data_IF_517619388467
#
_entry.id   IF_517619388467
#
_cell.length_a   1.000
_cell.length_b   1.000
_cell.length_c   1.000
_cell.angle_alpha   90.00
_cell.angle_beta   90.00
_cell.angle_gamma   90.00
#
_symmetry.space_group_name_H-M   'P 1'
#
loop_
_entity.id
_entity.type
_entity.pdbx_description
1 polymer ?
#
# COMPACT_ATOMS: atom_id res chain seq x y z
N UNK A 1 -19.93 12.62 12.79
CA UNK A 1 -19.61 10.93 12.21
C UNK A 1 -18.06 11.40 11.24
N UNK A 2 -18.29 12.31 10.55
CA UNK A 2 -17.19 11.99 9.08
C UNK A 2 -15.80 13.14 9.97
N UNK A 3 -15.88 13.67 10.66
CA UNK A 3 -14.63 14.18 11.13
C UNK A 3 -13.84 13.05 12.17
N UNK A 4 -14.50 12.56 12.77
CA UNK A 4 -14.17 11.13 13.92
C UNK A 4 -13.45 10.58 12.58
N UNK A 5 -13.97 9.58 11.79
CA UNK A 5 -13.88 9.23 10.58
C UNK A 5 -12.15 9.63 10.09
N UNK A 6 -12.71 10.59 9.66
CA UNK A 6 -11.08 11.69 9.12
C UNK A 6 -9.98 11.36 10.02
N UNK A 7 -10.48 11.42 11.18
CA UNK A 7 -8.85 12.11 12.10
C UNK A 7 -8.62 10.92 12.76
N UNK A 8 -9.07 9.60 12.70
CA UNK A 8 -9.24 8.53 12.94
C UNK A 8 -8.16 8.17 11.58
N UNK A 9 -7.85 8.21 10.38
CA UNK A 9 -7.61 7.60 9.48
C UNK A 9 -6.29 8.46 9.53
N UNK A 10 -6.54 9.70 9.48
CA UNK A 10 -5.02 10.84 9.47
C UNK A 10 -4.34 9.82 10.41
N UNK A 11 -4.57 9.74 11.94
CA UNK A 11 -4.23 9.30 12.77
C UNK A 11 -3.43 7.50 12.65
N UNK A 12 -4.16 7.14 12.14
CA UNK A 12 -3.77 5.47 11.72
C UNK A 12 -2.19 5.44 10.49
N UNK A 13 -2.54 6.42 9.54
CA UNK A 13 -1.50 7.02 8.77
C UNK A 13 -0.03 7.85 9.08
N UNK A 14 -0.39 8.48 9.78
CA UNK A 14 0.42 9.35 10.31
C UNK A 14 0.81 9.64 11.72
N UNK A 15 0.14 8.91 12.61
CA UNK A 15 0.20 9.40 13.92
C UNK A 15 1.75 8.94 14.69
N UNK A 16 2.20 7.66 14.10
CA UNK A 16 3.85 7.27 14.81
C UNK A 16 4.85 8.10 14.47
N UNK A 17 4.53 8.70 13.19
CA UNK A 17 5.75 10.09 12.56
C UNK A 17 5.10 11.25 13.31
N UNK A 18 3.95 11.74 13.42
CA UNK A 18 3.78 12.50 14.94
C UNK A 18 4.47 13.01 15.83
N UNK A 19 4.39 11.43 17.01
CA UNK A 19 4.79 11.44 17.78
C UNK A 19 6.75 11.66 17.75
N UNK A 20 6.85 10.88 16.56
CA UNK A 20 8.65 11.23 16.48
C UNK A 20 9.07 12.68 16.12
N UNK A 21 8.13 13.38 15.51
CA UNK A 21 8.27 14.52 14.86
C UNK A 21 8.14 15.71 16.56
N UNK A 22 7.54 15.04 17.04
CA UNK A 22 7.32 15.90 18.28
C UNK A 22 8.53 15.97 19.20
N UNK A 23 9.11 14.45 18.70
CA UNK A 23 10.39 14.26 20.69
C UNK A 23 11.35 14.50 19.22
N UNK A 24 11.92 15.04 18.22
CA UNK A 24 13.05 15.45 17.86
C UNK A 24 12.64 17.02 17.47
N UNK A 25 11.33 17.20 17.93
CA UNK A 25 11.10 18.90 18.17
C UNK A 25 11.64 19.42 19.44
N UNK A 26 12.43 20.78 19.04
CA UNK A 26 13.01 21.47 20.18
C UNK A 26 12.87 21.01 21.70
N UNK A 27 14.13 20.45 22.53
CA UNK A 27 13.70 19.87 24.15
C UNK A 27 13.07 21.13 25.06
N UNK A 28 11.88 21.75 24.61
CA UNK A 28 11.47 22.58 25.93
C UNK A 28 10.69 23.17 25.65
N UNK A 29 9.56 22.67 24.14
CA UNK A 29 8.97 22.88 23.99
C UNK A 29 7.32 21.96 24.47
N UNK A 30 6.94 21.77 25.36
CA UNK A 30 6.23 21.27 26.20
C UNK A 30 4.36 20.99 24.51
N UNK A 31 4.97 20.71 23.63
CA UNK A 31 3.94 20.47 22.89
C UNK A 31 3.73 18.68 23.41
N UNK A 32 2.06 19.06 23.38
CA UNK A 32 1.68 17.68 24.01
C UNK A 32 0.61 17.81 23.32
N UNK A 33 0.73 18.46 21.55
CA UNK A 33 -0.32 18.49 21.28
C UNK A 33 -1.27 17.06 20.64
N UNK A 34 -0.21 16.31 20.25
CA UNK A 34 -0.79 14.73 20.00
C UNK A 34 -1.82 14.12 21.43
N UNK A 35 -0.92 14.39 22.40
CA UNK A 35 -1.80 13.73 23.53
C UNK A 35 -2.99 14.63 23.91
N UNK A 36 -2.76 15.90 23.71
CA UNK A 36 -4.09 16.66 23.71
C UNK A 36 -5.42 15.84 22.76
N UNK A 37 -5.27 15.93 21.44
CA UNK A 37 -6.05 15.25 20.47
C UNK A 37 -6.13 13.89 21.27
N UNK A 38 -5.71 12.88 21.63
CA UNK A 38 -5.79 11.81 22.27
C UNK A 38 -6.76 12.02 23.79
N UNK A 39 -6.73 12.36 24.35
CA UNK A 39 -7.80 13.07 25.68
C UNK A 39 -8.87 13.63 24.75
N UNK A 40 -9.22 14.22 23.94
CA UNK A 40 -10.24 14.33 23.37
C UNK A 40 -11.04 13.41 22.79
N UNK A 41 -10.00 12.34 22.08
CA UNK A 41 -10.76 10.72 21.30
C UNK A 41 -11.39 10.21 22.81
N UNK A 42 -10.61 10.19 23.69
CA UNK A 42 -11.25 9.24 24.99
C UNK A 42 -12.24 10.13 25.93
N UNK A 43 -12.50 11.58 25.79
CA UNK A 43 -13.67 12.31 25.93
C UNK A 43 -14.66 11.91 25.19
N UNK A 44 -14.83 11.62 23.68
CA UNK A 44 -15.93 11.44 22.86
C UNK A 44 -16.20 10.01 22.78
N UNK A 45 -15.20 8.88 23.12
CA UNK A 45 -15.57 7.85 23.22
C UNK A 45 -16.68 7.74 24.70
N UNK A 46 -16.34 8.35 25.64
CA UNK A 46 -17.23 8.43 26.78
C UNK A 46 -18.95 8.67 26.32
N UNK A 47 -18.57 9.61 25.78
CA UNK A 47 -20.28 10.22 24.92
C UNK A 47 -21.05 8.99 24.97
N UNK A 48 -22.64 8.89 25.75
CA UNK A 48 -23.44 8.27 25.64
C UNK A 48 -24.37 8.02 24.12
N UNK A 49 -23.80 9.08 23.53
CA UNK A 49 -24.56 9.12 22.33
C UNK A 49 -23.60 9.34 21.04
N UNK A 50 -22.68 8.73 20.70
CA UNK A 50 -21.72 8.36 20.21
C UNK A 50 -22.25 6.91 19.24
N UNK A 51 -22.11 7.22 17.58
CA UNK A 51 -22.47 6.07 16.88
C UNK A 51 -21.58 4.51 17.26
N UNK A 52 -21.72 3.45 17.44
CA UNK A 52 -21.30 2.37 17.19
C UNK A 52 -20.09 2.14 16.79
N UNK A 53 -19.89 2.59 15.31
CA UNK A 53 -18.78 2.69 14.70
C UNK A 53 -17.78 3.31 14.88
N UNK A 54 -18.50 4.58 14.96
CA UNK A 54 -17.21 6.06 15.22
C UNK A 54 -16.84 5.38 16.77
N UNK A 55 -17.19 4.68 17.19
CA UNK A 55 -16.68 4.38 18.94
C UNK A 55 -15.51 3.46 19.01
N UNK A 56 -16.03 2.42 17.89
CA UNK A 56 -14.76 1.16 17.20
C UNK A 56 -13.77 2.15 16.99
N UNK A 57 -13.90 3.06 15.48
CA UNK A 57 -13.06 3.48 15.24
C UNK A 57 -12.02 4.43 16.14
N UNK A 58 -12.83 4.85 17.43
CA UNK A 58 -11.51 6.00 18.24
C UNK A 58 -10.93 4.53 18.98
N UNK A 59 -11.59 3.50 19.10
CA UNK A 59 -11.09 2.66 20.34
C UNK A 59 -9.54 1.57 19.59
N UNK A 60 -9.96 1.31 18.27
CA UNK A 60 -8.84 1.06 17.46
C UNK A 60 -7.60 1.43 18.07
N UNK A 61 -8.04 2.96 17.30
CA UNK A 61 -7.02 4.45 17.21
C UNK A 61 -5.99 4.55 18.74
N UNK A 62 -6.91 4.19 19.47
CA UNK A 62 -6.44 4.62 21.09
C UNK A 62 -5.67 2.99 21.59
N UNK A 63 -6.38 2.07 21.39
CA UNK A 63 -5.02 0.96 21.49
C UNK A 63 -3.73 0.93 20.51
N UNK A 64 -3.66 1.39 19.22
CA UNK A 64 -2.85 1.42 18.36
C UNK A 64 -1.70 2.21 18.93
N UNK A 65 -1.62 3.16 19.27
CA UNK A 65 -1.19 3.84 20.34
C UNK A 65 -0.74 3.25 21.36
N UNK A 66 -1.26 2.54 22.38
CA UNK A 66 -1.11 2.21 23.45
C UNK A 66 0.27 0.71 22.70
N UNK A 67 -0.38 0.48 21.57
CA UNK A 67 1.07 -0.76 20.95
C UNK A 67 2.00 -0.04 20.54
N UNK A 68 2.34 0.81 20.61
CA UNK A 68 3.52 1.89 20.06
C UNK A 68 2.93 2.20 18.35
N UNK A 69 1.99 2.52 18.11
CA UNK A 69 1.71 2.45 16.39
C UNK A 69 1.80 1.09 15.52
N UNK A 70 1.68 -0.70 16.60
CA UNK A 70 2.17 -1.86 15.97
C UNK A 70 3.82 -2.04 15.88
N UNK A 71 4.43 -0.76 15.89
CA UNK A 71 6.29 -1.26 15.89
C UNK A 71 6.39 -2.19 17.41
N UNK A 72 6.54 -3.37 16.94
CA UNK A 72 7.45 -4.04 17.67
C UNK A 72 8.47 -3.25 18.37
N UNK A 73 9.26 -3.45 19.38
CA UNK A 73 10.61 -2.85 20.07
C UNK A 73 11.14 -4.30 19.49
N UNK A 74 11.71 -4.25 18.13
CA UNK A 74 12.65 -4.66 17.66
C UNK A 74 14.04 -4.67 18.16
N UNK A 75 14.67 -5.29 19.18
CA UNK A 75 15.84 -5.03 19.97
C UNK A 75 16.62 -5.20 19.00
N UNK A 76 17.22 -4.09 18.80
CA UNK A 76 18.86 -3.67 18.54
C UNK A 76 19.74 -4.74 18.48
N UNK A 77 19.39 -5.85 17.16
CA UNK A 77 20.12 -7.00 17.18
C UNK A 77 20.62 -7.08 15.47
N UNK A 78 21.17 -6.15 14.92
CA UNK A 78 21.63 -6.09 13.83
C UNK A 78 22.57 -7.19 13.68
N UNK A 79 22.53 -8.79 13.01
CA UNK A 79 23.23 -9.27 12.79
C UNK A 79 24.09 -8.30 11.79
N UNK A 80 25.63 -8.00 12.20
CA UNK A 80 26.16 -7.10 10.85
C UNK A 80 26.64 -7.84 9.54
N UNK A 81 25.39 -7.80 8.75
CA UNK A 81 25.57 -8.98 7.31
C UNK A 81 24.92 -7.88 6.45
N UNK A 82 25.89 -7.27 5.46
CA UNK A 82 25.53 -6.21 4.15
C UNK A 82 24.21 -5.22 4.17
N UNK A 83 24.96 -4.52 3.65
CA UNK A 83 23.89 -3.29 3.13
C UNK A 83 23.04 -4.05 2.28
N UNK A 84 21.56 -4.70 2.93
CA UNK A 84 20.75 -4.75 1.18
C UNK A 84 20.28 -4.04 1.33
N UNK A 85 19.53 -2.97 0.56
CA UNK A 85 18.70 -2.28 0.46
C UNK A 85 17.49 -2.73 0.96
N UNK A 86 16.36 -2.69 1.74
CA UNK A 86 15.46 -2.87 2.09
C UNK A 86 14.05 -2.58 1.52
N UNK A 87 14.23 -1.32 0.44
CA UNK A 87 13.79 -1.36 -0.26
C UNK A 87 13.26 -1.59 -1.71
N UNK A 88 14.09 -2.82 -1.82
CA UNK A 88 14.10 -2.88 -2.92
C UNK A 88 13.13 -4.15 -3.40
N UNK A 89 12.42 -4.48 -4.72
CA UNK A 89 11.65 -5.82 -4.85
C UNK A 89 11.96 -6.73 -4.80
N UNK A 90 11.81 -8.13 -4.03
CA UNK A 90 11.85 -9.38 -4.00
C UNK A 90 11.75 -9.99 -4.76
N UNK A 91 12.27 -10.73 -5.48
CA UNK A 91 11.76 -11.90 -6.95
C UNK A 91 11.04 -12.87 -5.95
N UNK A 92 9.80 -13.23 -6.22
CA UNK A 92 9.55 -14.26 -5.97
C UNK A 92 8.94 -15.50 -6.84
N UNK A 93 9.50 -17.24 -6.53
CA UNK A 93 9.04 -17.87 -7.57
C UNK A 93 7.38 -17.90 -7.82
N UNK A 94 6.11 -19.31 -8.77
CA UNK A 94 4.95 -18.72 -8.82
C UNK A 94 4.70 -19.86 -7.37
N UNK A 95 5.31 -20.00 -6.00
CA UNK A 95 4.87 -20.68 -5.42
C UNK A 95 4.77 -19.56 -4.29
N UNK A 96 5.07 -18.63 -4.25
CA UNK A 96 5.14 -17.31 -4.01
C UNK A 96 6.51 -17.29 -2.49
N UNK A 97 7.17 -17.90 -2.53
CA UNK A 97 9.01 -18.29 -2.21
C UNK A 97 9.57 -17.29 -2.64
N UNK A 98 10.40 -16.67 -2.25
CA UNK A 98 11.63 -15.74 -2.07
C UNK A 98 12.75 -16.93 -3.13
N UNK A 99 13.13 -16.31 -4.60
CA UNK A 99 14.29 -17.26 -5.58
C UNK A 99 15.04 -17.48 -4.55
N UNK A 100 15.70 -18.34 -4.50
CA UNK A 100 17.23 -18.57 -4.33
C UNK A 100 18.35 -18.03 -5.05
N UNK A 101 19.67 -18.07 -3.84
CA UNK A 101 20.43 -17.43 -4.97
C UNK A 101 21.26 -17.91 -5.81
N UNK A 102 20.85 -19.18 -5.94
CA UNK A 102 21.36 -19.85 -7.51
C UNK A 102 20.10 -20.02 -8.47
N UNK A 103 19.06 -19.94 -8.17
CA UNK A 103 18.06 -20.01 -8.90
C UNK A 103 17.84 -18.32 -9.36
N UNK A 104 18.19 -17.12 -8.28
CA UNK A 104 18.49 -15.50 -9.28
C UNK A 104 19.45 -15.77 -9.99
N UNK A 105 20.68 -16.09 -9.91
CA UNK A 105 22.02 -16.80 -11.30
C UNK A 105 21.46 -17.38 -11.97
N UNK A 106 20.16 -18.01 -12.12
CA UNK A 106 20.06 -18.95 -12.74
C UNK A 106 19.15 -17.47 -13.77
N UNK A 107 18.05 -17.02 -13.35
CA UNK A 107 17.30 -15.98 -14.11
C UNK A 107 18.30 -15.49 -14.59
N UNK A 108 19.46 -14.65 -14.01
CA UNK A 108 19.94 -13.80 -14.86
C UNK A 108 20.67 -14.02 -15.80
N UNK A 109 21.24 -15.42 -15.51
CA UNK A 109 22.11 -15.89 -16.61
C UNK A 109 21.10 -16.03 -18.20
N UNK A 110 19.71 -16.52 -17.62
CA UNK A 110 18.91 -16.72 -18.74
C UNK A 110 18.64 -15.34 -19.54
N UNK A 111 18.47 -14.10 -18.41
CA UNK A 111 18.18 -12.76 -18.67
C UNK A 111 19.76 -12.56 -20.00
N UNK A 112 20.46 -12.51 -19.63
CA UNK A 112 21.97 -12.21 -20.24
C UNK A 112 21.88 -13.38 -21.47
N UNK A 113 21.50 -14.59 -21.56
CA UNK A 113 21.82 -15.26 -22.55
C UNK A 113 20.85 -15.22 -24.14
N UNK A 114 20.22 -14.14 -23.92
CA UNK A 114 19.57 -14.05 -25.36
C UNK A 114 18.36 -15.30 -25.89
N UNK A 115 17.99 -15.60 -24.84
CA UNK A 115 16.54 -16.53 -25.22
C UNK A 115 15.04 -15.58 -24.63
N UNK A 116 15.15 -14.54 -24.29
CA UNK A 116 13.81 -13.12 -24.65
C UNK A 116 14.32 -12.12 -25.03
N UNK A 117 15.25 -11.86 -26.02
CA UNK A 117 16.13 -10.50 -26.64
C UNK A 117 14.51 -10.02 -27.28
N UNK A 118 13.52 -10.71 -26.66
CA UNK A 118 11.90 -9.85 -27.35
C UNK A 118 11.10 -9.74 -26.39
N UNK A 119 11.10 -9.81 -24.69
CA UNK A 119 10.41 -9.13 -24.43
C UNK A 119 10.70 -7.33 -24.13
N UNK A 120 10.41 -6.89 -24.73
CA UNK A 120 10.07 -5.48 -24.90
C UNK A 120 9.78 -4.92 -23.69
N UNK A 121 10.38 -4.32 -22.57
CA UNK A 121 10.04 -3.35 -21.67
C UNK A 121 9.48 -2.30 -21.95
N UNK A 122 8.06 -2.64 -22.49
CA UNK A 122 7.52 -1.66 -22.68
C UNK A 122 7.34 -0.74 -21.30
N UNK A 123 8.57 0.49 -21.82
CA UNK A 123 8.65 2.03 -21.15
C UNK A 123 7.36 2.16 -21.23
N UNK A 124 6.61 2.93 -20.63
CA UNK A 124 5.29 3.65 -20.83
C UNK A 124 5.45 5.02 -21.20
N UNK A 125 6.46 4.86 -22.17
CA UNK A 125 6.70 6.75 -23.00
C UNK A 125 6.25 6.33 -24.17
N UNK A 126 5.85 5.52 -25.31
CA UNK A 126 5.23 5.25 -26.21
C UNK A 126 4.00 5.73 -27.04
N UNK A 127 3.15 6.28 -26.67
CA UNK A 127 2.20 6.80 -26.93
C UNK A 127 2.87 7.62 -28.30
N UNK A 128 3.11 7.24 -29.01
CA UNK A 128 2.93 7.34 -30.47
C UNK A 128 1.48 7.08 -31.00
N UNK A 129 0.66 8.38 -30.50
CA UNK A 129 -0.60 8.83 -31.56
C UNK A 129 -1.08 7.60 -32.42
N UNK A 130 -1.13 6.56 -32.65
CA UNK A 130 -1.90 5.96 -33.71
C UNK A 130 -2.98 5.26 -33.05
N UNK A 131 -3.78 6.03 -32.83
CA UNK A 131 -5.18 6.02 -32.11
C UNK A 131 -6.38 5.80 -33.90
N UNK A 132 -6.02 5.31 -34.74
CA UNK A 132 -6.51 5.60 -36.29
C UNK A 132 -6.06 4.59 -37.14
N UNK A 133 -6.36 3.35 -36.61
CA UNK A 133 -6.43 2.10 -37.09
C UNK A 133 -7.59 1.36 -37.05
N UNK A 134 -8.49 2.04 -38.39
CA UNK A 134 -10.17 1.33 -38.44
C UNK A 134 -10.19 0.07 -38.73
N UNK A 135 -9.64 -0.76 -38.39
CA UNK A 135 -9.68 -1.95 -38.27
C UNK A 135 -10.65 -2.71 -36.99
N UNK A 136 -11.91 -2.21 -36.61
CA UNK A 136 -12.84 -2.77 -36.53
C UNK A 136 -13.09 -4.58 -36.86
N UNK A 137 -12.52 -5.14 -36.35
CA UNK A 137 -12.46 -7.16 -36.50
C UNK A 137 -13.95 -7.17 -37.24
N UNK A 138 -14.34 -7.32 -38.58
CA UNK A 138 -15.63 -7.90 -39.06
C UNK A 138 -16.41 -9.30 -38.45
N UNK A 139 -15.06 -9.65 -38.05
CA UNK A 139 -15.54 -10.96 -36.90
C UNK A 139 -16.55 -10.58 -35.32
N UNK A 140 -16.00 -9.89 -34.87
CA UNK A 140 -17.04 -9.04 -34.03
C UNK A 140 -17.83 -8.86 -33.93
N UNK A 141 -17.73 -7.94 -35.39
CA UNK A 141 -19.10 -7.21 -35.57
C UNK A 141 -20.38 -8.28 -36.10
N UNK A 142 -19.94 -9.60 -37.15
CA UNK A 142 -20.61 -10.09 -36.96
C UNK A 142 -21.02 -10.99 -36.08
N UNK A 143 -20.15 -11.44 -35.16
CA UNK A 143 -20.63 -12.24 -33.91
C UNK A 143 -21.61 -11.34 -33.10
N UNK A 144 -21.61 -10.23 -33.11
CA UNK A 144 -22.68 -9.36 -32.36
C UNK A 144 -24.01 -9.90 -32.70
N UNK A 145 -24.07 -9.10 -34.19
CA UNK A 145 -25.29 -8.88 -34.40
C UNK A 145 -26.13 -10.45 -35.01
N UNK A 146 -25.24 -11.54 -34.64
CA UNK A 146 -25.73 -13.45 -35.09
C UNK A 146 -26.27 -13.74 -33.17
N UNK A 147 -25.59 -12.92 -31.94
CA UNK A 147 -26.19 -12.81 -30.89
C UNK A 147 -27.38 -12.18 -30.77
N UNK A 148 -27.98 -10.74 -31.55
CA UNK A 148 -29.23 -10.08 -31.27
C UNK A 148 -30.18 -10.97 -31.92
N UNK A 149 -29.68 -11.80 -32.97
CA UNK A 149 -30.91 -12.40 -33.66
C UNK A 149 -31.24 -13.37 -32.73
N UNK A 150 -30.58 -13.95 -32.15
CA UNK A 150 -30.94 -15.56 -31.51
C UNK A 150 -31.25 -14.86 -30.05
N UNK A 151 -31.42 -13.18 -29.47
CA UNK A 151 -31.74 -13.29 -28.49
C UNK A 151 -33.22 -12.47 -28.67
N UNK A 152 -33.56 -12.06 -29.51
CA UNK A 152 -34.60 -11.65 -30.09
C UNK A 152 -35.73 -12.16 -30.58
N UNK A 153 -35.79 -13.25 -30.20
CA UNK A 153 -37.29 -13.42 -30.45
C UNK A 153 -37.79 -14.87 -29.07
#
# INVERSE_FOLDING_TARGET
KDNIKCTTQVLKLTGACLEDYEKVGSPGANSCALDSVFEKLCEISQKKDIDPTAALMVRNVLELRERNWGRTSSSSSSPSSGQADDSLPITCGPDGVPVSSEEERFIQELLLTEQMGNLEMSDGSGYTNNCCNDDMDDEIAAAYEEFLKQSGQ
#
